data_IF_613364025567
#
_entry.id   IF_613364025567
#
_cell.length_a   1.000
_cell.length_b   1.000
_cell.length_c   1.000
_cell.angle_alpha   90.00
_cell.angle_beta   90.00
_cell.angle_gamma   90.00
#
_symmetry.space_group_name_H-M   'P 1'
#
loop_
_entity.id
_entity.type
_entity.pdbx_description
1 polymer ?
#
# COMPACT_ATOMS: atom_id res chain seq x y z
N UNK A 1 -31.69 -12.79 15.77
CA UNK A 1 -32.09 -11.45 15.38
C UNK A 1 -31.11 -11.05 14.00
N UNK A 2 -31.26 -11.50 13.13
CA UNK A 2 -30.94 -10.85 11.64
C UNK A 2 -30.50 -9.77 11.41
N UNK A 3 -29.79 -8.68 12.69
CA UNK A 3 -29.91 -7.73 11.76
C UNK A 3 -28.18 -7.42 12.10
N UNK A 4 -27.41 -6.69 11.59
CA UNK A 4 -26.00 -6.28 11.62
C UNK A 4 -24.74 -6.90 11.15
N UNK A 5 -25.11 -7.66 9.82
CA UNK A 5 -24.23 -8.11 8.76
C UNK A 5 -24.54 -7.37 7.23
N UNK A 6 -24.46 -6.15 7.22
CA UNK A 6 -24.71 -5.37 6.29
C UNK A 6 -22.80 -5.36 6.05
N UNK A 7 -22.31 -5.16 5.04
CA UNK A 7 -20.91 -4.56 4.16
C UNK A 7 -21.64 -3.03 3.97
N UNK A 8 -20.97 -1.97 4.68
CA UNK A 8 -21.28 -0.61 4.44
C UNK A 8 -20.49 -0.49 3.32
N UNK A 9 -20.34 -0.21 2.25
CA UNK A 9 -19.53 0.72 0.94
C UNK A 9 -19.06 1.85 1.18
N UNK A 10 -19.85 2.49 2.28
CA UNK A 10 -18.80 3.71 2.61
C UNK A 10 -17.77 3.47 3.39
N UNK A 11 -17.61 2.58 4.26
CA UNK A 11 -17.09 2.13 5.05
C UNK A 11 -15.32 1.33 5.11
N UNK A 12 -16.23 0.58 3.59
CA UNK A 12 -15.42 0.16 2.79
C UNK A 12 -14.43 1.08 2.18
N UNK A 13 -15.10 2.13 1.50
CA UNK A 13 -14.29 2.86 0.79
C UNK A 13 -13.60 3.79 1.66
N UNK A 14 -13.83 4.10 2.69
CA UNK A 14 -13.05 4.39 3.83
C UNK A 14 -11.35 3.84 4.01
N UNK A 15 -11.83 2.77 4.29
CA UNK A 15 -10.45 1.94 4.76
C UNK A 15 -9.86 1.66 3.66
N UNK A 16 -10.44 1.49 2.31
CA UNK A 16 -9.32 1.86 1.13
C UNK A 16 -8.94 2.87 1.12
N UNK A 17 -9.42 4.05 1.16
CA UNK A 17 -8.49 5.52 1.39
C UNK A 17 -7.64 5.38 2.19
N UNK A 18 -7.72 5.12 3.54
CA UNK A 18 -6.46 4.86 4.33
C UNK A 18 -5.53 4.11 4.27
N UNK A 19 -5.58 2.78 3.42
CA UNK A 19 -4.83 1.78 2.92
C UNK A 19 -3.81 2.87 1.79
N UNK A 20 -4.56 3.12 0.83
CA UNK A 20 -4.14 3.63 -0.36
C UNK A 20 -2.93 5.29 -0.02
N UNK A 21 -3.82 5.93 0.80
CA UNK A 21 -3.05 7.22 1.46
C UNK A 21 -1.50 6.49 2.59
N UNK A 22 -2.06 5.54 3.26
CA UNK A 22 -0.68 4.80 3.83
C UNK A 22 0.64 4.59 2.60
N UNK A 23 0.13 3.54 1.50
CA UNK A 23 0.69 3.09 0.45
C UNK A 23 1.56 4.31 -0.11
N UNK A 24 0.90 4.78 -0.62
CA UNK A 24 1.45 6.40 -1.54
C UNK A 24 2.77 7.21 0.05
N UNK A 25 2.01 7.64 0.96
CA UNK A 25 3.03 7.69 1.86
C UNK A 25 4.40 7.34 2.40
N UNK A 26 4.27 6.12 2.19
CA UNK A 26 5.57 4.79 2.63
C UNK A 26 5.67 4.84 0.88
N UNK A 27 5.44 5.12 -0.38
CA UNK A 27 6.17 4.84 -1.28
C UNK A 27 6.98 6.22 -1.36
N UNK A 28 6.89 7.25 -0.74
CA UNK A 28 7.49 8.09 -1.40
C UNK A 28 8.16 8.61 -0.22
N UNK A 29 8.41 8.23 1.19
CA UNK A 29 9.33 7.84 2.06
C UNK A 29 10.55 6.95 1.32
N UNK A 30 10.07 5.81 0.69
CA UNK A 30 10.91 5.10 0.63
C UNK A 30 11.97 5.96 -1.00
N UNK A 31 11.33 6.39 -1.17
CA UNK A 31 11.62 7.31 -2.60
C UNK A 31 12.58 8.11 -2.29
N UNK A 32 12.33 8.82 -1.28
CA UNK A 32 13.26 9.60 -0.84
C UNK A 32 14.27 9.33 0.25
N UNK A 33 14.02 7.83 0.87
CA UNK A 33 15.41 7.40 1.21
C UNK A 33 16.32 6.56 0.18
N UNK A 34 16.12 6.12 -0.46
CA UNK A 34 16.82 5.76 -1.98
C UNK A 34 17.15 6.64 -2.38
N UNK A 35 16.82 7.93 -2.44
CA UNK A 35 17.54 8.92 -2.99
C UNK A 35 18.70 9.82 -2.41
N UNK A 36 18.84 9.23 -1.20
CA UNK A 36 19.98 9.64 0.14
C UNK A 36 21.05 8.47 0.08
N UNK A 37 20.72 7.25 0.08
CA UNK A 37 21.14 6.10 0.32
C UNK A 37 21.71 5.32 -1.11
N UNK A 38 21.31 6.13 -1.93
CA UNK A 38 21.87 5.61 -3.63
C UNK A 38 23.60 5.80 -3.30
N UNK A 39 23.84 4.42 -3.72
CA UNK A 39 25.20 3.86 -4.00
C UNK A 39 26.49 5.48 -4.29
N UNK A 40 26.26 6.39 -5.28
CA UNK A 40 27.11 7.33 -5.28
C UNK A 40 26.97 8.03 -3.68
N UNK A 41 25.73 8.06 -3.26
CA UNK A 41 25.65 9.12 -1.71
C UNK A 41 26.36 8.54 -1.02
N UNK A 42 26.74 6.90 -0.83
CA UNK A 42 27.01 6.19 0.39
C UNK A 42 28.58 6.73 0.56
N UNK A 43 29.16 6.46 -1.12
CA UNK A 43 30.49 6.53 -1.78
C UNK A 43 30.99 7.80 -0.74
N UNK A 44 30.30 8.87 -1.71
CA UNK A 44 30.82 10.17 -1.20
C UNK A 44 30.81 10.23 0.64
N UNK A 45 29.58 10.13 1.00
CA UNK A 45 29.74 10.20 2.46
C UNK A 45 30.39 9.38 3.22
N UNK A 46 30.85 7.96 3.22
CA UNK A 46 32.29 6.84 3.60
C UNK A 46 33.17 8.27 3.41
N UNK A 47 33.14 8.34 1.96
CA UNK A 47 34.83 9.03 1.30
C UNK A 47 36.05 8.03 1.84
N UNK A 48 37.12 9.24 1.73
CA UNK A 48 38.37 8.35 1.84
C UNK A 48 38.49 7.21 3.27
N UNK A 49 37.37 7.48 3.96
CA UNK A 49 37.68 7.00 5.70
C UNK A 49 37.51 5.87 6.08
N UNK A 50 37.12 4.60 5.24
CA UNK A 50 37.08 3.11 4.87
C UNK A 50 37.85 3.30 3.54
N UNK A 51 39.03 2.67 3.77
CA UNK A 51 39.62 2.13 2.79
C UNK A 51 39.08 0.78 2.37
N UNK A 52 38.07 0.11 3.01
CA UNK A 52 37.27 -0.99 2.93
C UNK A 52 36.28 -1.05 2.03
N UNK A 53 36.45 -1.66 0.91
CA UNK A 53 35.60 -1.85 -0.06
C UNK A 53 34.15 -2.66 0.46
N UNK A 54 34.50 -3.36 1.15
CA UNK A 54 33.29 -4.39 2.40
C UNK A 54 32.55 -3.97 2.89
N UNK A 55 33.34 -2.99 3.70
CA UNK A 55 32.21 -2.36 4.22
C UNK A 55 30.89 -0.92 3.76
N UNK A 56 31.52 -0.43 2.69
CA UNK A 56 30.62 0.41 1.56
C UNK A 56 29.76 -0.91 1.24
N UNK A 57 30.17 -1.56 0.25
CA UNK A 57 29.26 -2.64 -0.17
C UNK A 57 27.95 -3.14 0.41
N UNK A 58 28.63 -3.82 2.02
CA UNK A 58 27.86 -4.11 2.78
C UNK A 58 26.60 -2.91 3.15
N UNK A 59 26.90 -1.85 3.41
CA UNK A 59 26.07 -0.74 3.62
C UNK A 59 25.41 -0.63 2.39
N UNK A 60 25.48 -0.48 1.08
CA UNK A 60 24.79 -0.35 -0.06
C UNK A 60 23.69 -1.53 -0.21
N UNK A 61 24.41 -2.92 -0.12
CA UNK A 61 23.58 -3.63 0.02
C UNK A 61 22.34 -3.99 1.37
N UNK A 62 22.53 -3.52 2.28
CA UNK A 62 21.58 -3.40 3.03
C UNK A 62 20.81 -2.20 2.91
N UNK A 63 21.02 -1.08 2.26
CA UNK A 63 20.17 0.24 2.10
C UNK A 63 19.43 -0.35 0.64
N UNK A 64 19.88 -1.44 -0.19
CA UNK A 64 19.04 -1.88 -1.22
C UNK A 64 18.26 -2.68 -0.97
N UNK A 65 18.58 -3.88 0.41
CA UNK A 65 17.52 -4.30 0.48
C UNK A 65 16.05 -3.63 1.78
N UNK A 66 16.71 -2.49 2.32
CA UNK A 66 15.04 -2.09 3.09
C UNK A 66 14.86 -1.02 2.15
N UNK A 67 15.05 -0.56 0.71
CA UNK A 67 14.27 0.08 0.09
C UNK A 67 13.27 -1.29 -1.04
N UNK A 68 13.63 -2.24 -0.91
CA UNK A 68 13.02 -3.37 -1.82
C UNK A 68 12.23 -4.01 -0.87
N UNK A 69 12.22 -4.09 0.20
CA UNK A 69 11.38 -4.74 1.33
C UNK A 69 10.14 -3.43 1.68
N UNK A 70 10.29 -2.05 1.72
CA UNK A 70 9.90 -1.06 2.28
C UNK A 70 8.55 -0.76 0.80
N UNK A 71 9.33 -0.87 0.22
CA UNK A 71 8.74 -0.62 -1.56
C UNK A 71 7.25 -1.69 -1.86
N UNK A 72 7.92 -3.19 -1.49
CA UNK A 72 7.24 -4.33 -1.50
C UNK A 72 5.70 -4.11 -0.73
N UNK A 73 6.14 -3.54 0.96
CA UNK A 73 5.16 -3.26 1.61
C UNK A 73 4.20 -2.11 1.39
N UNK A 74 4.71 -1.14 0.43
CA UNK A 74 3.72 -0.08 -0.11
C UNK A 74 3.06 -0.44 -1.00
N UNK A 75 3.52 -1.34 -1.89
CA UNK A 75 2.72 -1.94 -2.95
C UNK A 75 1.24 -2.63 -2.64
N UNK A 76 1.80 -3.59 -1.27
CA UNK A 76 0.90 -4.46 -0.71
C UNK A 76 -0.19 -3.62 -0.37
N UNK A 77 -0.15 -2.45 0.68
CA UNK A 77 -1.15 -1.06 0.73
C UNK A 77 -2.00 -0.89 -0.30
N UNK A 78 -1.36 -0.95 -1.43
CA UNK A 78 -2.33 -0.50 -2.41
C UNK A 78 -2.95 -1.47 -3.22
N UNK A 79 -2.50 -2.84 -3.03
CA UNK A 79 -2.82 -3.72 -3.23
C UNK A 79 -4.72 -4.10 -2.34
N UNK A 80 -3.87 -3.85 -1.17
CA UNK A 80 -5.26 -3.79 -0.59
C UNK A 80 -6.39 -2.98 -0.21
N UNK A 81 -5.70 -1.53 -0.86
CA UNK A 81 -6.47 -0.55 -0.89
C UNK A 81 -7.45 -0.23 -2.23
N UNK A 82 -7.29 -1.19 -3.53
CA UNK A 82 -7.94 -1.71 -4.28
C UNK A 82 -8.78 -3.00 -4.61
N UNK A 83 -8.21 -3.72 -3.30
CA UNK A 83 -8.90 -5.10 -3.64
C UNK A 83 -10.49 -4.29 -2.40
N UNK A 84 -10.01 -3.46 -1.40
CA UNK A 84 -11.17 -2.90 -0.59
C UNK A 84 -12.22 -2.29 -1.63
N UNK A 85 -11.88 -1.58 -2.76
CA UNK A 85 -12.58 -0.65 -3.63
C UNK A 85 -13.50 -1.31 -4.51
N UNK A 86 -13.00 -2.28 -5.13
CA UNK A 86 -13.27 -3.54 -5.66
C UNK A 86 -14.64 -3.93 -5.11
N UNK A 87 -14.64 -4.50 -3.37
CA UNK A 87 -15.37 -4.91 -2.27
C UNK A 87 -16.65 -3.84 -2.35
N UNK A 88 -15.71 -2.62 -2.26
CA UNK A 88 -17.23 -1.93 -2.00
C UNK A 88 -18.20 -1.49 -2.96
N UNK A 89 -17.82 -1.40 -4.01
CA UNK A 89 -18.45 -1.42 -5.44
C UNK A 89 -19.32 -2.79 -5.96
N UNK A 90 -18.72 -3.99 -5.20
CA UNK A 90 -19.41 -5.02 -5.43
C UNK A 90 -20.85 -5.31 -4.53
N UNK A 91 -20.65 -4.80 -3.50
CA UNK A 91 -21.63 -4.54 -2.37
C UNK A 91 -22.78 -3.21 -2.66
N UNK A 92 -22.18 -2.51 -3.75
CA UNK A 92 -23.43 -1.53 -4.16
C UNK A 92 -24.45 -2.48 -4.61
N UNK A 93 -23.33 -2.75 -6.15
CA UNK A 93 -24.13 -3.33 -7.48
C UNK A 93 -24.52 -4.57 -6.71
N UNK A 94 -24.64 -5.64 -5.34
CA UNK A 94 -25.42 -6.12 -4.53
C UNK A 94 -26.40 -6.45 -3.62
N UNK A 95 -26.36 -4.58 -3.34
CA UNK A 95 -27.23 -4.17 -2.58
C UNK A 95 -28.56 -3.66 -4.04
N UNK A 96 -28.39 -3.25 -4.60
CA UNK A 96 -28.97 -2.03 -5.74
C UNK A 96 -29.79 -3.69 -6.20
N UNK A 97 -29.15 -4.70 -6.70
CA UNK A 97 -30.04 -6.12 -7.53
C UNK A 97 -30.55 -6.59 -6.33
N UNK A 98 -30.52 -6.83 -5.31
CA UNK A 98 -31.25 -7.31 -4.38
C UNK A 98 -32.62 -6.16 -4.05
N UNK A 99 -32.62 -5.11 -4.17
CA UNK A 99 -33.44 -4.33 -3.81
C UNK A 99 -34.42 -4.26 -4.94
N UNK A 100 -33.99 -4.25 -6.30
CA UNK A 100 -34.73 -4.35 -7.33
C UNK A 100 -35.88 -5.78 -7.64
N UNK A 101 -35.14 -6.94 -7.09
CA UNK A 101 -35.68 -8.22 -6.81
C UNK A 101 -37.49 -8.29 -5.50
N UNK A 102 -36.47 -7.40 -4.79
CA UNK A 102 -37.50 -6.78 -3.68
C UNK A 102 -38.71 -5.67 -4.26
N UNK A 103 -38.52 -5.20 -5.03
CA UNK A 103 -39.51 -4.07 -5.93
C UNK A 103 -40.24 -4.71 -7.12
N UNK A 104 -39.38 -6.03 -7.81
CA UNK A 104 -40.06 -6.56 -8.77
C UNK A 104 -41.47 -8.08 -8.30
N UNK A 105 -41.54 -8.23 -6.93
CA UNK A 105 -41.94 -8.97 -5.93
C UNK A 105 -43.72 -9.21 -6.15
N UNK A 106 -44.26 -7.94 -6.68
CA UNK A 106 -45.44 -7.61 -6.55
C UNK A 106 -46.27 -8.38 -7.75
N UNK A 107 -46.78 -9.53 -7.02
CA UNK A 107 -48.16 -10.18 -7.53
C UNK A 107 -48.87 -10.31 -6.31
#
# INVERSE_FOLDING_TARGET
MPGDFYLDPQELGKLANAFGTRAYDLASAVEGFRRRTGAEQVHDGFGFLTESDEVTSAYIELAEGMVDSLGNLARHFDEVSQALKDNAKNSEESDDFLAGLFKGGKT
#
